data_IF_853510993007
#
_entry.id   IF_853510993007
#
_cell.length_a   1.000
_cell.length_b   1.000
_cell.length_c   1.000
_cell.angle_alpha   90.00
_cell.angle_beta   90.00
_cell.angle_gamma   90.00
#
_symmetry.space_group_name_H-M   'P 1'
#
loop_
_entity.id
_entity.type
_entity.pdbx_description
1 polymer ?
#
# COMPACT_ATOMS: atom_id res chain seq x y z
N UNK A 1 19.56 -3.86 0.02
CA UNK A 1 18.12 -3.43 -0.98
C UNK A 1 18.20 -2.55 -1.13
N UNK A 2 17.59 -2.00 -2.60
CA UNK A 2 17.07 -0.76 -3.40
C UNK A 2 15.88 -0.64 -2.72
N UNK A 3 15.08 0.76 -2.35
CA UNK A 3 13.83 0.94 -2.31
C UNK A 3 13.50 2.03 -2.68
N UNK A 4 12.67 2.65 -3.54
CA UNK A 4 11.91 3.57 -4.02
C UNK A 4 10.89 4.22 -3.25
N UNK A 5 11.22 5.09 -2.04
CA UNK A 5 10.05 5.56 -1.31
C UNK A 5 9.36 6.86 -1.93
N UNK A 6 8.20 6.33 -2.69
CA UNK A 6 7.64 7.94 -3.03
C UNK A 6 6.44 8.40 -2.21
N UNK A 7 6.52 10.08 -1.26
CA UNK A 7 6.26 10.26 -0.13
C UNK A 7 5.16 10.78 -0.81
N UNK A 8 3.87 11.18 0.55
CA UNK A 8 2.87 11.87 0.28
C UNK A 8 3.60 13.34 -0.02
N UNK A 9 1.92 14.05 -0.05
CA UNK A 9 2.43 15.71 -0.57
C UNK A 9 3.90 16.58 -0.20
N UNK A 10 3.82 16.84 1.03
CA UNK A 10 4.74 17.22 2.05
C UNK A 10 6.34 16.74 2.15
N UNK A 11 6.68 15.65 1.36
CA UNK A 11 7.47 14.79 1.26
C UNK A 11 7.93 14.00 2.63
N UNK A 12 6.57 13.06 3.11
CA UNK A 12 6.27 12.40 4.36
C UNK A 12 6.12 11.23 4.10
N UNK A 13 7.21 10.67 4.13
CA UNK A 13 7.90 8.99 3.97
C UNK A 13 7.20 8.03 5.67
N UNK A 14 5.76 7.29 5.49
CA UNK A 14 5.77 6.67 7.18
C UNK A 14 6.86 6.39 7.68
N UNK A 15 7.34 6.65 9.02
CA UNK A 15 8.38 6.32 9.58
C UNK A 15 8.17 4.52 10.09
N UNK A 16 6.88 4.16 10.63
CA UNK A 16 5.77 2.67 10.68
C UNK A 16 6.23 1.52 9.60
N UNK A 17 6.65 2.51 8.07
CA UNK A 17 6.63 1.60 6.66
C UNK A 17 8.10 1.21 7.07
N UNK A 18 9.24 2.42 6.78
CA UNK A 18 10.80 2.89 6.48
C UNK A 18 11.19 2.14 7.42
N UNK A 19 11.04 2.11 9.11
CA UNK A 19 12.14 1.87 10.34
C UNK A 19 11.94 0.11 10.32
N UNK A 20 10.64 -0.50 10.03
CA UNK A 20 10.48 -1.41 10.35
C UNK A 20 10.99 -2.73 9.27
N UNK A 21 11.30 -1.81 7.91
CA UNK A 21 12.25 -2.44 6.96
C UNK A 21 13.67 -2.31 7.15
N UNK A 22 14.19 -1.26 7.48
CA UNK A 22 15.40 -1.30 7.94
C UNK A 22 15.65 -2.09 9.08
N UNK A 23 14.77 -2.35 10.20
CA UNK A 23 14.97 -3.41 11.01
C UNK A 23 15.03 -4.81 10.88
N UNK A 24 14.61 -5.10 9.75
CA UNK A 24 14.52 -6.30 8.88
C UNK A 24 15.69 -6.86 8.37
N UNK A 25 15.82 -5.78 7.73
CA UNK A 25 17.43 -5.91 6.88
C UNK A 25 18.18 -5.62 7.67
N UNK A 26 18.35 -5.57 8.82
CA UNK A 26 19.48 -4.98 9.67
C UNK A 26 19.85 -3.67 9.70
N UNK A 27 19.93 -2.73 9.08
CA UNK A 27 20.16 -1.20 8.24
C UNK A 27 20.91 -1.43 6.95
N UNK A 28 20.98 -2.38 6.65
CA UNK A 28 21.18 -2.78 5.01
C UNK A 28 19.93 -2.37 3.79
N UNK A 29 19.72 -1.34 4.37
CA UNK A 29 18.79 -0.50 2.87
C UNK A 29 19.27 0.62 2.42
N UNK A 30 19.26 0.77 0.81
CA UNK A 30 19.38 2.07 0.50
C UNK A 30 17.61 2.84 0.07
N UNK A 31 17.37 3.60 0.53
CA UNK A 31 16.05 4.19 0.21
C UNK A 31 16.29 5.81 -0.87
N UNK A 32 15.76 5.84 -1.38
CA UNK A 32 15.93 7.40 -2.44
C UNK A 32 13.86 7.60 -2.43
N UNK A 33 14.36 9.21 -2.29
CA UNK A 33 12.97 9.53 -2.04
C UNK A 33 12.78 11.32 -2.31
N UNK A 34 11.71 11.94 -3.58
CA UNK A 34 11.95 13.00 -3.65
C UNK A 34 10.40 13.82 -3.07
N UNK A 35 10.87 15.55 -2.71
CA UNK A 35 9.81 15.92 -2.28
C UNK A 35 9.54 16.43 -3.33
N UNK A 36 8.03 16.21 -3.88
CA UNK A 36 7.56 17.12 -4.71
C UNK A 36 6.62 18.34 -4.34
N UNK A 37 5.82 18.77 -3.17
CA UNK A 37 5.28 19.93 -2.94
C UNK A 37 5.22 20.25 -1.36
N UNK A 38 4.67 21.17 -1.23
CA UNK A 38 4.44 22.02 0.12
C UNK A 38 2.91 21.82 0.48
N UNK A 39 2.20 21.31 -0.44
CA UNK A 39 0.72 20.84 0.23
C UNK A 39 0.69 19.54 1.18
N UNK A 40 -0.44 19.94 1.67
CA UNK A 40 -1.44 18.37 3.02
C UNK A 40 -1.76 17.76 1.96
N UNK A 41 -1.42 16.11 2.36
CA UNK A 41 -1.79 15.54 0.98
C UNK A 41 -3.05 15.12 0.58
N UNK A 42 -4.43 15.60 1.71
CA UNK A 42 -5.60 15.24 1.14
C UNK A 42 -5.96 16.61 0.53
N UNK A 43 -5.50 17.63 0.58
CA UNK A 43 -5.92 18.87 -0.55
C UNK A 43 -5.25 18.18 -1.87
N UNK A 44 -4.00 17.54 -2.01
CA UNK A 44 -3.34 17.04 -3.37
C UNK A 44 -4.43 15.97 -4.09
N UNK A 45 -4.59 15.61 -3.42
CA UNK A 45 -5.82 14.63 -4.19
C UNK A 45 -7.01 14.94 -5.17
N UNK A 46 -7.12 16.47 -4.70
CA UNK A 46 -8.04 16.89 -5.48
C UNK A 46 -7.82 18.07 -6.22
N UNK A 47 -6.22 18.52 -5.93
CA UNK A 47 -5.83 19.42 -6.77
C UNK A 47 -4.99 19.80 -7.77
N UNK A 48 -3.99 18.28 -7.63
CA UNK A 48 -2.62 18.84 -7.74
C UNK A 48 -1.96 17.00 -8.56
N UNK A 49 -3.02 16.25 -9.58
CA UNK A 49 -2.42 15.22 -9.63
C UNK A 49 -1.40 14.48 -10.19
N UNK A 50 -0.82 15.41 -11.44
CA UNK A 50 -0.20 15.42 -12.18
C UNK A 50 0.77 15.50 -12.00
N UNK A 51 1.17 16.62 -10.96
CA UNK A 51 2.94 16.68 -11.35
C UNK A 51 4.08 15.96 -9.59
N UNK A 52 2.76 15.40 -8.78
CA UNK A 52 3.12 14.05 -7.75
C UNK A 52 3.42 12.76 -8.82
N UNK A 53 2.72 12.62 -10.03
CA UNK A 53 2.92 10.92 -10.64
C UNK A 53 4.60 11.78 -11.47
N UNK A 54 4.31 12.91 -12.39
CA UNK A 54 5.46 13.29 -13.18
C UNK A 54 6.70 13.47 -11.99
N UNK A 55 7.03 13.83 -10.91
CA UNK A 55 8.10 13.51 -9.78
C UNK A 55 8.07 11.82 -9.55
N UNK A 56 7.71 10.88 -9.05
CA UNK A 56 7.61 9.50 -8.99
C UNK A 56 8.23 9.31 -10.11
N UNK A 57 7.88 9.13 -11.71
CA UNK A 57 8.14 8.75 -12.23
C UNK A 57 9.17 9.12 -12.79
N UNK A 58 10.05 10.49 -12.68
CA UNK A 58 11.07 11.14 -13.35
C UNK A 58 12.14 10.14 -12.16
N UNK A 59 11.75 10.04 -11.23
CA UNK A 59 12.78 9.13 -9.66
C UNK A 59 12.67 7.62 -10.24
N UNK A 60 11.34 7.07 -10.72
CA UNK A 60 11.86 5.94 -11.27
C UNK A 60 12.68 5.60 -12.08
N UNK A 61 12.20 6.50 -13.49
CA UNK A 61 13.07 6.66 -14.76
C UNK A 61 14.46 6.76 -14.55
N UNK A 62 14.82 7.41 -13.58
CA UNK A 62 16.32 7.93 -13.36
C UNK A 62 16.81 6.90 -12.39
N UNK A 63 16.26 6.32 -11.46
CA UNK A 63 17.05 5.23 -10.79
C UNK A 63 17.07 3.58 -11.45
N UNK A 64 15.87 3.60 -12.13
CA UNK A 64 15.63 2.08 -12.81
C UNK A 64 16.85 2.18 -13.90
N UNK A 65 16.97 2.97 -14.80
CA UNK A 65 17.84 2.97 -16.08
C UNK A 65 19.22 2.81 -14.95
N UNK A 66 19.95 3.32 -14.16
CA UNK A 66 20.95 3.31 -13.66
C UNK A 66 20.94 1.96 -12.79
N UNK A 67 20.08 1.59 -12.38
CA UNK A 67 19.49 -0.16 -11.90
C UNK A 67 20.76 -1.13 -12.43
N UNK A 68 19.17 -0.70 -13.83
CA UNK A 68 19.53 -1.80 -15.16
C UNK A 68 21.04 -1.48 -15.59
N UNK A 69 21.50 -1.16 -15.40
CA UNK A 69 23.33 -0.65 -15.90
C UNK A 69 24.09 -2.02 -14.99
N UNK A 70 23.45 -1.81 -13.89
CA UNK A 70 24.60 -2.83 -13.11
C UNK A 70 24.17 -4.46 -13.62
N UNK A 71 25.43 -5.17 -13.26
CA UNK A 71 25.31 -6.97 -13.48
C UNK A 71 24.10 -7.52 -12.67
N UNK A 72 23.62 -8.14 -13.30
CA UNK A 72 22.03 -8.83 -12.70
C UNK A 72 22.61 -9.62 -11.43
N UNK A 73 23.89 -10.17 -11.53
CA UNK A 73 24.07 -11.01 -9.72
C UNK A 73 24.88 -10.17 -9.17
N UNK A 74 24.75 -9.03 -8.85
CA UNK A 74 25.16 -8.20 -8.03
C UNK A 74 24.55 -6.80 -7.57
N UNK A 75 23.21 -6.28 -8.73
CA UNK A 75 22.41 -5.33 -8.43
C UNK A 75 21.57 -5.69 -7.30
N UNK A 76 21.22 -4.50 -5.88
CA UNK A 76 20.74 -4.54 -5.68
C UNK A 76 19.36 -5.15 -5.46
N UNK A 77 18.31 -6.03 -4.75
CA UNK A 77 17.05 -6.27 -5.39
C UNK A 77 16.23 -5.02 -4.80
N UNK A 78 15.51 -4.21 -6.23
CA UNK A 78 14.66 -3.30 -5.98
C UNK A 78 12.95 -3.25 -5.92
N UNK A 79 12.78 -2.50 -5.16
CA UNK A 79 11.09 -2.66 -4.09
C UNK A 79 10.63 -1.02 -4.53
N UNK A 80 9.60 -0.87 -4.64
CA UNK A 80 8.31 0.35 -4.37
C UNK A 80 8.01 0.52 -3.47
N UNK A 81 7.69 1.79 -2.88
CA UNK A 81 7.05 2.20 -1.49
C UNK A 81 5.99 3.40 -1.62
N UNK A 82 4.44 3.44 -1.16
CA UNK A 82 4.01 4.41 -1.33
C UNK A 82 2.58 4.33 0.07
N UNK A 83 2.27 5.02 0.44
CA UNK A 83 1.40 5.27 1.56
C UNK A 83 0.57 6.27 0.67
N UNK A 84 -0.97 6.32 0.60
CA UNK A 84 -1.99 6.72 0.19
C UNK A 84 -1.59 7.50 -1.01
N UNK A 85 -1.30 9.30 -1.75
CA UNK A 85 -1.02 9.48 -2.58
C UNK A 85 0.23 9.27 -2.85
N UNK A 86 1.11 8.61 -2.07
CA UNK A 86 2.47 8.02 -2.51
C UNK A 86 2.16 7.05 -2.98
N UNK A 87 1.10 5.76 -2.74
CA UNK A 87 1.43 4.65 -3.32
C UNK A 87 0.06 4.84 -5.22
N UNK A 88 -0.41 5.79 -5.32
CA UNK A 88 -1.22 6.37 -6.29
C UNK A 88 0.59 6.79 -7.45
N UNK A 89 0.94 7.83 -6.81
CA UNK A 89 2.13 8.13 -7.60
C UNK A 89 2.97 7.23 -8.18
N UNK A 90 3.45 5.90 -7.00
CA UNK A 90 4.05 4.64 -7.15
C UNK A 90 3.58 3.90 -8.44
N UNK A 91 2.95 3.96 -8.33
CA UNK A 91 1.78 2.96 -9.09
C UNK A 91 1.43 3.44 -10.71
N UNK A 92 1.87 4.62 -10.35
CA UNK A 92 1.56 5.88 -11.60
C UNK A 92 2.72 6.37 -12.40
N UNK A 93 3.79 5.50 -11.31
CA UNK A 93 5.60 5.65 -11.97
C UNK A 93 6.28 5.23 -12.64
N UNK A 94 5.89 4.29 -13.42
CA UNK A 94 6.59 3.02 -14.48
C UNK A 94 5.10 2.19 -15.48
N UNK A 95 6.16 2.61 -16.52
CA UNK A 95 4.68 1.40 -17.42
C UNK A 95 5.29 -0.13 -17.91
N UNK A 96 4.40 -0.35 -17.56
CA UNK A 96 4.77 -2.61 -17.29
C UNK A 96 5.46 -2.82 -18.77
N UNK A 97 5.29 -2.09 -19.77
CA UNK A 97 6.55 -1.94 -21.04
C UNK A 97 7.68 -1.72 -20.87
N UNK A 98 7.77 -0.67 -19.73
CA UNK A 98 9.10 -0.31 -19.10
C UNK A 98 10.10 -1.22 -18.48
N UNK A 99 9.13 -2.65 -17.74
CA UNK A 99 9.97 -3.01 -16.70
C UNK A 99 9.72 -4.26 -17.35
N UNK A 100 9.58 -5.38 -18.49
CA UNK A 100 9.21 -6.25 -19.18
C UNK A 100 10.54 -6.78 -19.18
N UNK A 101 11.88 -6.70 -19.35
CA UNK A 101 12.25 -7.34 -19.56
C UNK A 101 13.22 -7.47 -17.93
N UNK A 102 13.55 -6.58 -16.94
CA UNK A 102 13.92 -6.41 -15.87
C UNK A 102 13.23 -6.19 -14.68
N UNK A 103 11.84 -6.61 -14.09
CA UNK A 103 10.87 -6.16 -13.38
C UNK A 103 11.46 -5.82 -11.73
N UNK A 104 11.13 -4.89 -11.15
CA UNK A 104 11.71 -4.83 -9.58
C UNK A 104 11.57 -5.95 -9.25
N UNK A 105 11.45 -5.71 -8.18
CA UNK A 105 11.01 -7.56 -7.17
C UNK A 105 9.40 -7.74 -6.47
N UNK A 106 9.15 -6.42 -6.22
CA UNK A 106 8.11 -5.87 -5.60
C UNK A 106 7.95 -4.88 -5.21
N UNK A 107 6.60 -4.46 -4.79
CA UNK A 107 5.72 -3.50 -4.29
C UNK A 107 5.03 -3.38 -2.98
N UNK A 108 5.26 -2.32 -1.69
CA UNK A 108 4.61 -2.47 -0.97
C UNK A 108 3.37 -1.11 -1.01
N UNK A 109 2.05 -1.22 -0.70
CA UNK A 109 1.41 0.05 -1.17
C UNK A 109 0.36 -0.30 -0.25
N UNK A 110 -0.03 1.14 0.85
CA UNK A 110 -0.57 0.96 1.59
C UNK A 110 -1.68 2.02 1.40
N UNK A 111 -2.88 2.13 1.83
CA UNK A 111 -4.22 2.74 1.51
C UNK A 111 -4.32 3.16 0.35
N UNK A 112 -3.81 2.58 -0.87
CA UNK A 112 -3.80 3.04 -2.05
C UNK A 112 -4.97 3.94 -2.26
N UNK A 113 -5.49 5.50 -2.25
CA UNK A 113 -6.87 6.14 -2.28
C UNK A 113 -7.43 5.20 -3.70
N UNK A 114 -9.17 5.35 -3.28
CA UNK A 114 -10.15 5.23 -4.34
C UNK A 114 -10.06 5.00 -5.90
N UNK A 115 -8.94 6.25 -6.11
CA UNK A 115 -8.67 6.49 -7.59
C UNK A 115 -7.52 5.61 -8.22
N UNK A 116 -7.06 4.93 -7.73
CA UNK A 116 -5.88 3.80 -8.10
C UNK A 116 -5.81 3.01 -9.22
N UNK A 117 -5.29 3.31 -10.21
CA UNK A 117 -6.26 2.44 -11.25
C UNK A 117 -5.86 0.70 -11.21
N UNK A 118 -4.75 0.79 -10.62
CA UNK A 118 -4.09 -0.64 -10.30
C UNK A 118 -4.96 -1.46 -9.37
N UNK A 119 -5.14 -0.82 -8.09
CA UNK A 119 -5.91 -1.76 -7.33
C UNK A 119 -7.32 -1.34 -7.20
N UNK A 120 -8.34 -0.71 -8.20
CA UNK A 120 -9.59 -0.40 -8.86
C UNK A 120 -9.63 -1.80 -9.76
N UNK A 121 -8.52 -1.73 -10.70
CA UNK A 121 -8.58 -3.05 -11.92
C UNK A 121 -8.31 -4.68 -10.81
N UNK A 122 -7.55 -4.60 -10.23
CA UNK A 122 -7.31 -5.79 -9.54
C UNK A 122 -8.95 -5.95 -8.23
N UNK A 123 -8.85 -5.17 -7.78
CA UNK A 123 -10.58 -5.08 -7.23
C UNK A 123 -11.38 -5.99 -7.74
N UNK A 124 -11.75 -5.02 -8.91
CA UNK A 124 -12.85 -5.72 -9.84
C UNK A 124 -13.01 -6.74 -10.36
N UNK A 125 -11.31 -7.13 -10.73
CA UNK A 125 -11.50 -8.49 -11.35
C UNK A 125 -10.63 -9.72 -10.39
N UNK A 126 -11.34 -9.72 -9.15
CA UNK A 126 -11.11 -10.42 -7.96
C UNK A 126 -11.59 -11.87 -8.37
N UNK A 127 -11.41 -12.68 -7.61
CA UNK A 127 -11.75 -13.86 -7.37
C UNK A 127 -13.15 -13.64 -6.79
N UNK A 128 -14.34 -14.43 -7.66
CA UNK A 128 -15.62 -14.69 -7.18
C UNK A 128 -15.66 -14.93 -5.30
N UNK A 129 -16.62 -14.66 -4.13
CA UNK A 129 -16.58 -14.92 -2.95
C UNK A 129 -15.80 -14.21 -2.40
N UNK A 130 -14.49 -13.60 -3.43
CA UNK A 130 -13.53 -12.57 -2.47
C UNK A 130 -14.30 -11.38 -2.00
N UNK A 131 -14.11 -10.41 -0.50
CA UNK A 131 -14.77 -9.35 -0.93
C UNK A 131 -13.78 -7.85 -0.73
N UNK A 132 -14.43 -7.16 -1.12
CA UNK A 132 -14.18 -5.92 -2.20
C UNK A 132 -12.75 -5.37 -0.54
N UNK A 133 -13.07 -5.35 0.21
CA UNK A 133 -11.96 -4.76 1.53
C UNK A 133 -10.91 -5.77 1.50
N UNK A 134 -10.49 -7.00 0.83
CA UNK A 134 -9.68 -8.16 1.26
C UNK A 134 -10.08 -8.75 -0.40
N UNK A 135 -9.54 -8.81 -1.42
CA UNK A 135 -9.82 -9.45 -2.54
C UNK A 135 -8.58 -10.25 -2.81
N UNK A 136 -9.09 -11.34 -3.21
CA UNK A 136 -8.11 -12.26 -3.95
C UNK A 136 -7.97 -12.36 -5.28
N UNK A 137 -6.78 -12.20 -5.77
CA UNK A 137 -6.74 -11.73 -7.52
C UNK A 137 -5.86 -12.90 -7.73
N UNK A 138 -6.19 -13.72 -8.88
CA UNK A 138 -4.98 -14.84 -9.57
C UNK A 138 -4.63 -16.06 -8.31
N UNK A 139 -5.22 -15.92 -7.38
CA UNK A 139 -4.89 -16.74 -6.26
C UNK A 139 -3.65 -16.77 -5.65
N UNK A 140 -3.57 -15.19 -5.38
CA UNK A 140 -2.11 -14.49 -5.24
C UNK A 140 -0.83 -14.27 -5.53
N UNK A 141 -0.72 -15.30 -6.87
CA UNK A 141 0.62 -15.10 -8.10
C UNK A 141 1.38 -14.16 -8.18
N UNK A 142 0.40 -12.92 -8.13
CA UNK A 142 1.23 -11.30 -8.07
C UNK A 142 1.16 -10.50 -7.13
N UNK A 143 -0.71 -10.17 -7.11
CA UNK A 143 -1.12 -9.32 -6.35
C UNK A 143 -1.44 -10.41 -4.87
N UNK A 144 -1.34 -9.47 -3.52
CA UNK A 144 -1.57 -10.05 -2.36
C UNK A 144 -2.30 -8.98 -1.72
N UNK A 145 -2.99 -9.15 -0.80
CA UNK A 145 -3.84 -8.25 -0.12
C UNK A 145 -3.83 -8.75 1.36
N UNK A 146 -3.11 -7.23 2.88
CA UNK A 146 -3.37 -7.76 3.98
C UNK A 146 -4.17 -6.43 4.38
N UNK A 147 -4.91 -6.99 5.78
CA UNK A 147 -4.73 -6.14 6.70
C UNK A 147 -4.69 -6.72 8.34
N UNK A 148 -5.06 -6.01 9.09
CA UNK A 148 -5.20 -6.22 10.72
C UNK A 148 -5.28 -7.37 11.13
N UNK A 149 -6.32 -8.27 10.29
CA UNK A 149 -6.56 -9.46 10.94
C UNK A 149 -6.04 -10.63 9.86
N UNK A 150 -5.99 -10.50 8.79
CA UNK A 150 -4.87 -11.28 7.79
C UNK A 150 -3.73 -10.83 7.27
N UNK A 151 -2.73 -11.45 7.15
CA UNK A 151 -1.38 -11.38 6.86
C UNK A 151 -1.78 -11.73 5.01
N UNK A 152 -0.15 -11.96 4.57
CA UNK A 152 -0.36 -12.17 3.31
C UNK A 152 -0.19 -13.15 2.74
N UNK A 153 0.08 -14.08 3.91
CA UNK A 153 0.17 -15.79 3.66
C UNK A 153 -0.78 -16.55 4.13
N UNK A 154 -1.78 -16.48 2.97
CA UNK A 154 -2.84 -17.07 3.02
C UNK A 154 -2.48 -18.55 2.25
N UNK A 155 -3.41 -19.42 1.73
CA UNK A 155 -2.97 -20.80 1.49
C UNK A 155 -3.61 -20.64 -0.57
N UNK A 156 -2.44 -19.45 -0.77
CA UNK A 156 -1.95 -18.90 -2.25
C UNK A 156 -1.15 -20.02 -2.74
N UNK A 157 -1.20 -19.41 -4.34
CA UNK A 157 -0.02 -20.01 -4.91
C UNK A 157 1.05 -20.11 -4.63
N UNK A 158 2.26 -20.16 -5.67
CA UNK A 158 3.54 -19.41 -5.20
C UNK A 158 3.54 -18.27 -5.75
N UNK A 159 4.24 -16.77 -4.82
CA UNK A 159 4.23 -15.99 -5.28
C UNK A 159 5.51 -15.47 -5.94
N UNK A 160 5.19 -14.91 -7.41
CA UNK A 160 6.21 -14.87 -8.58
C UNK A 160 7.01 -13.45 -8.15
N UNK A 161 8.23 -13.36 -9.15
CA UNK A 161 9.43 -13.05 -8.85
C UNK A 161 9.20 -11.23 -8.75
N UNK A 162 8.16 -10.74 -9.50
CA UNK A 162 7.23 -9.77 -9.57
C UNK A 162 6.07 -9.51 -8.35
N UNK A 163 6.26 -8.87 -7.52
CA UNK A 163 5.12 -9.01 -6.82
C UNK A 163 4.16 -7.43 -5.94
N UNK A 164 2.94 -7.54 -5.80
CA UNK A 164 2.54 -6.48 -5.23
C UNK A 164 1.83 -6.59 -3.82
N UNK A 165 2.16 -5.97 -3.17
CA UNK A 165 1.23 -6.13 -1.80
C UNK A 165 0.42 -5.02 -1.43
N UNK A 166 -0.35 -4.84 -1.23
CA UNK A 166 -1.08 -4.00 -0.65
C UNK A 166 -1.78 -4.38 0.73
N UNK A 167 -1.44 -3.12 1.36
CA UNK A 167 -2.34 -3.01 3.03
C UNK A 167 -3.05 -2.20 3.07
N UNK A 168 -4.38 -2.52 3.72
CA UNK A 168 -5.37 -1.46 3.55
C UNK A 168 -6.87 -2.09 4.57
N UNK A 169 -6.82 -1.57 5.41
CA UNK A 169 -8.27 -1.39 6.21
C UNK A 169 -9.47 -1.54 5.84
N UNK A 170 -10.27 -1.90 6.05
CA UNK A 170 -12.03 -2.23 5.96
C UNK A 170 -12.39 -0.87 6.30
N UNK A 171 -12.18 -0.20 7.18
CA UNK A 171 -12.07 0.92 7.72
C UNK A 171 -11.45 2.56 6.84
N UNK A 172 -10.86 2.18 6.11
CA UNK A 172 -10.17 3.00 5.59
C UNK A 172 -11.26 3.72 4.01
N UNK A 173 -11.15 5.41 5.13
CA UNK A 173 -12.36 6.61 3.92
C UNK A 173 -11.61 6.69 2.76
N UNK A 174 -10.19 6.59 2.85
CA UNK A 174 -9.33 6.95 1.57
C UNK A 174 -9.52 5.91 0.17
N UNK A 175 -9.45 4.80 1.33
CA UNK A 175 -8.92 3.38 -0.20
C UNK A 175 -10.17 3.44 -0.50
N UNK A 176 -11.54 3.00 0.37
CA UNK A 176 -13.32 2.29 -0.07
C UNK A 176 -14.18 4.17 -0.32
N UNK A 177 -13.71 5.30 -0.16
CA UNK A 177 -14.61 6.37 -1.34
C UNK A 177 -15.06 5.46 -2.56
N UNK A 178 -16.33 5.67 -2.20
CA UNK A 178 -17.07 5.47 -3.77
C UNK A 178 -18.00 7.09 -4.03
N UNK A 179 -17.40 7.25 -4.91
CA UNK A 179 -18.26 8.62 -5.67
C UNK A 179 -19.62 7.84 -5.56
N UNK A 180 -20.02 7.29 -6.48
CA UNK A 180 -21.31 6.93 -6.50
C UNK A 180 -22.14 6.08 -5.46
N UNK A 181 -21.80 6.16 -4.29
CA UNK A 181 -22.42 6.07 -2.83
C UNK A 181 -23.64 6.77 -2.87
N UNK A 182 -23.84 7.70 -3.71
CA UNK A 182 -25.23 8.77 -3.86
C UNK A 182 -26.39 7.85 -5.03
N UNK A 183 -25.68 6.67 -5.37
CA UNK A 183 -27.03 6.35 -6.25
C UNK A 183 -27.11 4.88 -6.10
N UNK A 184 -25.39 4.06 -5.48
CA UNK A 184 -25.48 3.13 -5.10
C UNK A 184 -24.83 2.67 -3.82
N UNK A 185 -25.44 1.30 -3.31
CA UNK A 185 -24.60 1.01 -2.08
C UNK A 185 -23.33 0.27 -2.37
N UNK A 186 -22.11 0.84 -2.10
CA UNK A 186 -20.87 0.59 -1.96
C UNK A 186 -20.44 -1.25 -1.71
N UNK A 187 -19.76 -1.83 -2.31
CA UNK A 187 -19.56 -2.80 -2.64
C UNK A 187 -18.86 -3.31 -1.34
N UNK A 188 -18.18 -2.38 -0.56
CA UNK A 188 -17.52 -3.17 0.62
C UNK A 188 -18.20 -2.80 1.91
N UNK A 189 -19.66 -2.26 2.05
CA UNK A 189 -20.72 -2.27 2.28
C UNK A 189 -21.35 -3.30 2.87
N UNK A 190 -21.53 -4.30 1.76
CA UNK A 190 -22.12 -4.98 1.66
C UNK A 190 -21.59 -6.60 2.17
N UNK A 191 -22.55 -7.35 2.31
CA UNK A 191 -21.88 -8.28 3.68
C UNK A 191 -20.94 -9.59 2.38
N UNK A 192 -19.95 -10.18 2.71
CA UNK A 192 -19.05 -9.88 4.24
C UNK A 192 -19.09 -8.47 4.66
N UNK A 193 -19.17 -7.54 5.99
CA UNK A 193 -18.17 -6.59 6.03
C UNK A 193 -17.06 -6.60 6.45
N UNK A 194 -16.40 -5.87 6.58
CA UNK A 194 -14.59 -6.19 6.97
C UNK A 194 -14.27 -5.68 8.56
N UNK A 195 -14.40 -6.81 9.37
CA UNK A 195 -14.11 -6.58 10.86
C UNK A 195 -14.34 -5.52 11.32
N UNK A 196 -13.65 -4.66 11.02
CA UNK A 196 -13.34 -3.46 11.45
C UNK A 196 -14.27 -1.83 11.05
N UNK A 197 -15.32 -2.15 10.06
CA UNK A 197 -16.80 -1.67 10.15
C UNK A 197 -17.63 -1.82 10.68
N UNK A 198 -18.22 -0.64 11.39
CA UNK A 198 -19.58 -1.07 12.63
C UNK A 198 -20.63 -1.92 11.74
N UNK A 199 -21.03 -2.68 12.40
CA UNK A 199 -22.36 -3.32 12.01
C UNK A 199 -23.66 -2.26 11.63
N UNK A 200 -23.50 -0.84 12.47
CA UNK A 200 -25.03 0.38 12.72
C UNK A 200 -24.68 0.89 11.09
N UNK A 201 -23.52 0.57 10.33
CA UNK A 201 -23.27 1.67 9.72
C UNK A 201 -23.90 1.19 8.31
N UNK A 202 -24.89 1.75 7.95
CA UNK A 202 -25.93 2.01 7.07
C UNK A 202 -26.21 2.56 6.15
N UNK A 203 -25.62 1.99 4.21
CA UNK A 203 -26.32 3.43 3.26
C UNK A 203 -27.28 3.60 3.09
N UNK A 204 -27.31 4.93 3.46
CA UNK A 204 -28.16 6.03 3.22
C UNK A 204 -27.85 6.92 1.73
N UNK A 205 -28.31 6.70 0.76
CA UNK A 205 -28.31 7.75 -0.53
C UNK A 205 -27.75 8.89 0.26
N UNK A 206 -27.07 9.36 -0.30
CA UNK A 206 -26.55 11.19 -0.54
C UNK A 206 -25.92 10.92 1.17
N UNK A 207 -26.75 10.57 2.12
CA UNK A 207 -26.02 10.86 3.32
C UNK A 207 -24.46 9.99 3.55
N UNK A 208 -25.05 8.81 3.06
CA UNK A 208 -23.03 7.76 3.31
C UNK A 208 -22.42 8.60 2.30
N UNK A 209 -22.82 9.07 1.08
CA UNK A 209 -21.78 10.17 0.10
C UNK A 209 -21.40 11.40 1.18
N UNK A 210 -21.98 12.42 1.72
CA UNK A 210 -21.57 13.41 2.65
C UNK A 210 -20.61 12.89 3.97
N UNK A 211 -21.27 11.76 4.56
CA UNK A 211 -20.16 11.01 5.75
C UNK A 211 -18.75 10.54 4.98
N UNK A 212 -19.08 9.86 4.41
CA UNK A 212 -17.88 9.42 3.12
C UNK A 212 -16.69 10.89 3.15
N UNK A 213 -17.20 11.83 2.51
CA UNK A 213 -16.67 13.06 2.45
C UNK A 213 -15.93 13.67 3.64
N UNK A 214 -17.03 13.78 4.43
CA UNK A 214 -16.53 14.20 6.04
C UNK A 214 -15.19 13.39 6.75
N UNK A 215 -15.37 12.18 6.56
CA UNK A 215 -14.25 10.77 7.36
C UNK A 215 -13.07 11.10 6.34
N UNK A 216 -12.71 11.82 4.93
CA UNK A 216 -11.81 12.06 4.66
C UNK A 216 -10.61 13.31 5.08
N UNK A 217 -11.89 14.16 5.76
CA UNK A 217 -11.26 15.27 6.05
C UNK A 217 -10.79 15.48 7.76
N UNK A 218 -11.69 14.35 8.80
CA UNK A 218 -11.79 14.48 10.06
C UNK A 218 -10.49 13.46 10.83
N UNK A 219 -10.11 12.27 9.87
CA UNK A 219 -9.19 11.62 10.08
C UNK A 219 -8.12 11.12 11.41
N UNK A 220 -8.95 10.92 12.67
CA UNK A 220 -8.22 10.41 14.14
C UNK A 220 -8.78 9.13 14.20
N UNK A 221 -7.96 8.09 13.26
CA UNK A 221 -8.12 6.72 13.92
C UNK A 221 -7.23 6.08 14.50
N UNK A 222 -7.27 5.23 15.11
CA UNK A 222 -6.06 4.75 15.95
C UNK A 222 -5.73 3.78 14.92
N UNK A 223 -4.31 3.23 15.19
CA UNK A 223 -3.40 2.58 14.35
C UNK A 223 -3.53 1.43 13.92
N UNK A 224 -3.75 0.85 12.81
CA UNK A 224 -4.22 -0.45 12.60
C UNK A 224 -5.97 -0.28 12.00
N UNK A 225 -6.88 0.81 11.97
CA UNK A 225 -7.71 1.31 11.87
C UNK A 225 -7.77 2.58 10.78
N UNK A 226 -8.96 2.56 9.81
CA UNK A 226 -8.99 4.07 9.22
C UNK A 226 -7.94 3.81 8.10
N UNK A 227 -7.47 5.15 8.23
CA UNK A 227 -6.13 5.27 7.05
C UNK A 227 -5.00 5.61 8.28
N UNK A 228 -4.90 4.74 9.41
CA UNK A 228 -3.74 5.37 10.43
C UNK A 228 -2.89 3.48 9.93
N UNK A 229 -1.64 3.28 9.33
CA UNK A 229 -1.68 2.17 9.14
C UNK A 229 0.01 1.83 10.80
N UNK A 230 -0.29 0.88 11.36
CA UNK A 230 0.40 0.58 12.52
C UNK A 230 1.53 -0.22 11.80
N UNK A 231 2.53 0.14 12.45
CA UNK A 231 4.62 -0.38 12.28
C UNK A 231 4.41 -2.20 12.03
N UNK A 232 3.68 -2.70 13.18
CA UNK A 232 3.17 -3.87 13.17
C UNK A 232 2.89 -5.02 11.68
N UNK A 233 1.78 -3.80 11.28
CA UNK A 233 1.16 -4.72 10.08
C UNK A 233 2.37 -4.18 8.58
N UNK A 234 3.03 -2.85 8.88
CA UNK A 234 4.15 -2.69 7.81
C UNK A 234 5.21 -3.87 7.89
N UNK A 235 5.56 -3.82 9.28
CA UNK A 235 6.74 -5.36 9.48
C UNK A 235 5.94 -6.34 9.13
N UNK A 236 5.14 -7.24 9.45
CA UNK A 236 4.39 -8.42 8.49
C UNK A 236 4.73 -8.44 6.74
N UNK A 237 4.15 -7.26 6.80
CA UNK A 237 4.12 -6.72 5.28
C UNK A 237 5.70 -6.81 4.29
N UNK A 238 6.19 -6.69 5.00
CA UNK A 238 7.39 -6.30 4.55
C UNK A 238 7.87 -7.56 4.44
N UNK A 239 8.03 -8.64 6.25
CA UNK A 239 8.68 -9.94 6.03
C UNK A 239 8.09 -10.22 4.82
N UNK A 240 7.13 -10.91 4.68
CA UNK A 240 6.32 -11.50 3.54
C UNK A 240 6.83 -11.24 2.52
N UNK A 241 7.20 -9.77 1.80
CA UNK A 241 7.54 -9.78 0.53
C UNK A 241 8.82 -9.56 -0.04
N UNK A 242 9.57 -9.21 1.04
CA UNK A 242 11.27 -9.33 0.84
C UNK A 242 11.55 -10.75 1.38
N UNK A 243 10.89 -11.69 2.18
CA UNK A 243 11.75 -12.88 2.51
C UNK A 243 12.70 -13.26 3.17
N UNK A 244 12.78 -11.95 4.28
CA UNK A 244 14.37 -11.75 4.92
C UNK A 244 15.01 -13.14 5.20
N UNK A 245 15.90 -13.05 5.06
CA UNK A 245 17.00 -14.29 5.65
C UNK A 245 17.69 -14.14 6.98
N UNK A 246 17.88 -15.67 7.40
CA UNK A 246 18.08 -15.18 8.65
C UNK A 246 17.27 -14.47 10.14
N UNK A 247 16.10 -14.78 9.85
CA UNK A 247 14.89 -14.67 10.84
C UNK A 247 13.82 -15.82 11.06
N UNK A 248 13.90 -15.71 12.76
CA UNK A 248 13.30 -16.80 13.19
C UNK A 248 11.81 -16.07 13.41
N UNK A 249 10.93 -16.91 13.57
CA UNK A 249 9.53 -16.71 14.07
C UNK A 249 9.64 -15.35 15.18
N UNK A 250 10.21 -16.83 16.34
CA UNK A 250 10.77 -15.74 17.96
C UNK A 250 11.29 -14.70 17.90
N UNK A 251 11.99 -14.08 16.72
CA UNK A 251 12.76 -13.14 16.78
C UNK A 251 11.76 -12.24 15.98
N UNK A 252 10.87 -12.45 14.94
CA UNK A 252 10.01 -11.64 14.26
C UNK A 252 9.34 -11.38 15.47
N UNK A 253 8.42 -12.27 16.27
CA UNK A 253 7.34 -12.04 17.19
C UNK A 253 8.38 -10.99 18.29
N UNK A 254 9.46 -11.20 18.39
CA UNK A 254 10.11 -9.78 19.27
C UNK A 254 10.32 -8.70 19.11
N UNK A 255 10.76 -8.88 16.95
CA UNK A 255 10.44 -7.21 16.89
C UNK A 255 9.60 -6.34 16.91
N UNK A 256 7.97 -7.45 16.68
CA UNK A 256 6.75 -7.00 16.38
C UNK A 256 6.07 -6.76 17.71
N UNK A 257 6.61 -6.93 18.75
CA UNK A 257 6.48 -6.24 20.20
C UNK A 257 7.32 -4.95 20.57
N UNK A 258 8.25 -4.50 19.89
CA UNK A 258 9.57 -3.28 20.26
C UNK A 258 9.03 -2.36 19.12
N UNK A 259 8.48 -2.71 17.96
CA UNK A 259 8.10 -1.93 16.65
C UNK A 259 6.76 -1.55 17.44
N UNK A 260 5.68 -2.16 18.04
CA UNK A 260 4.36 -1.38 18.63
C UNK A 260 4.75 -0.47 19.47
N UNK A 261 5.39 -0.63 20.85
CA UNK A 261 5.83 -0.15 21.92
C UNK A 261 6.71 1.16 21.24
N UNK A 262 7.32 1.57 20.12
CA UNK A 262 8.19 2.30 19.32
C UNK A 262 7.68 3.70 18.48
N UNK A 263 6.49 2.85 17.27
CA UNK A 263 5.61 3.28 16.39
C UNK A 263 4.17 2.84 16.84
N UNK A 264 3.35 3.43 17.58
CA UNK A 264 2.03 3.41 18.20
C UNK A 264 1.48 3.40 17.02
#
# INVERSE_FOLDING_TARGET
MLVLATPTGRGWVDPGAQNTLEYLQRGDVATATIQYSYLPSHLSIIAEGDYGAENARALFETVYEHWTTLPETSRPKLYLHGLSLGSLNSDLSFDFYDIIDDPFHGALWSGPPYRSETWQAVTRSRELGSPAWLPTFRNGSVVRFMNQYQGLEMPYGEWGDFRIAFLQYGSDPITFFEPWSFFREPEWMQEPRAPDVSPELRWYPVVTMLQLLADLTIGNAPPGYGHSFSARHYLDAWAELIEPEDWTEAELEQLRGRVADSYP
#
